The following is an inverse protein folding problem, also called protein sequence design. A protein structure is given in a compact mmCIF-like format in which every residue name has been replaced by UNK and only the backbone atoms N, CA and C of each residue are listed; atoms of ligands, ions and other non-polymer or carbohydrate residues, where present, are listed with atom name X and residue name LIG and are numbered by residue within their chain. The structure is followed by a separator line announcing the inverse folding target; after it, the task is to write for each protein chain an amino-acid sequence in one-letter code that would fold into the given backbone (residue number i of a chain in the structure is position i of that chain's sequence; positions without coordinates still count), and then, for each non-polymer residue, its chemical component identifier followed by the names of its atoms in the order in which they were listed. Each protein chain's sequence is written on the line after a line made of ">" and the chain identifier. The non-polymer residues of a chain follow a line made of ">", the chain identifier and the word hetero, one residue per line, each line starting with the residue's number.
data_IF_634135307575
#
_entry.id   IF_634135307575
#
_cell.length_a   1.000
_cell.length_b   1.000
_cell.length_c   1.000
_cell.angle_alpha   90.00
_cell.angle_beta   90.00
_cell.angle_gamma   90.00
#
_symmetry.space_group_name_H-M   'P 1'
#
loop_
_entity.id
_entity.type
_entity.pdbx_description
1 polymer ?
#
# COMPACT_ATOMS: atom_id res chain seq x y z
N UNK A 1 12.91 63.89 58.19
CA UNK A 1 12.25 63.37 57.35
C UNK A 1 13.02 62.05 56.42
N UNK A 2 12.23 61.43 56.23
CA UNK A 2 12.21 60.02 56.00
C UNK A 2 11.57 59.83 54.75
N UNK A 3 11.96 59.79 53.46
CA UNK A 3 11.62 59.54 52.23
C UNK A 3 11.63 57.46 52.22
N UNK A 4 10.37 57.30 51.78
CA UNK A 4 9.89 55.74 51.95
C UNK A 4 9.82 55.83 50.35
N UNK A 5 10.87 54.32 49.80
CA UNK A 5 10.53 54.41 48.19
C UNK A 5 9.45 53.23 48.47
N UNK A 6 8.28 53.54 47.22
CA UNK A 6 7.23 52.17 47.05
C UNK A 6 8.36 51.50 45.98
N UNK A 7 8.17 50.28 46.03
CA UNK A 7 9.16 49.53 44.75
C UNK A 7 7.75 48.79 44.26
N UNK A 8 7.27 49.47 42.74
CA UNK A 8 6.32 48.68 42.42
C UNK A 8 6.94 47.34 41.73
N UNK A 9 6.03 46.01 42.42
CA UNK A 9 6.46 45.00 41.54
C UNK A 9 5.73 44.60 40.49
N UNK A 10 5.87 44.50 39.20
CA UNK A 10 5.55 44.22 37.93
C UNK A 10 5.38 42.55 37.74
N UNK A 11 3.89 41.62 38.43
CA UNK A 11 3.34 40.24 38.41
C UNK A 11 3.07 40.51 36.76
N UNK A 12 4.35 39.44 35.91
CA UNK A 12 4.22 39.20 35.08
C UNK A 12 3.27 37.95 34.86
N UNK A 13 1.81 37.67 34.35
CA UNK A 13 1.06 36.53 34.58
C UNK A 13 1.36 36.09 33.44
N UNK A 14 1.71 34.58 33.44
CA UNK A 14 1.88 33.73 32.55
C UNK A 14 0.75 33.36 32.30
N UNK A 15 0.20 33.57 31.05
CA UNK A 15 -1.48 32.87 30.54
C UNK A 15 -0.57 31.36 29.74
N UNK A 16 -1.08 30.36 30.31
CA UNK A 16 -0.79 29.34 29.86
C UNK A 16 -1.40 29.24 28.22
N UNK A 17 -1.10 29.26 27.12
CA UNK A 17 -1.64 28.92 25.53
C UNK A 17 -1.94 27.61 25.56
N UNK A 18 -3.17 27.32 26.01
CA UNK A 18 -4.08 25.70 25.79
C UNK A 18 -4.12 25.78 24.24
N UNK A 19 -3.07 25.07 23.35
CA UNK A 19 -2.99 24.62 22.59
C UNK A 19 -4.28 24.09 22.52
N UNK A 20 -5.20 23.83 21.41
CA UNK A 20 -6.16 22.90 20.81
C UNK A 20 -5.41 22.24 20.22
N UNK A 21 -4.90 20.71 20.46
CA UNK A 21 -4.58 19.80 19.66
C UNK A 21 -5.87 19.29 19.06
N UNK A 22 -6.40 19.69 17.25
CA UNK A 22 -7.21 19.41 16.96
C UNK A 22 -6.63 17.58 16.08
N UNK A 23 -6.97 16.99 17.02
CA UNK A 23 -7.16 15.16 16.62
C UNK A 23 -7.64 15.56 15.24
N UNK A 24 -7.43 15.38 14.28
CA UNK A 24 -8.13 15.06 13.20
C UNK A 24 -8.71 13.41 13.06
N UNK A 25 -9.45 13.15 13.10
CA UNK A 25 -9.92 11.73 13.04
C UNK A 25 -9.63 11.47 11.71
N UNK A 26 -8.65 10.08 11.88
CA UNK A 26 -8.67 9.56 10.69
C UNK A 26 -9.50 8.74 10.02
N UNK A 27 -10.27 8.72 8.64
CA UNK A 27 -10.86 7.80 8.39
C UNK A 27 -10.56 6.20 8.14
N UNK A 28 -11.70 5.80 7.97
CA UNK A 28 -11.42 4.35 8.13
C UNK A 28 -10.19 4.29 6.48
N UNK A 29 -8.93 3.45 7.23
CA UNK A 29 -7.66 2.76 6.34
C UNK A 29 -8.74 1.77 5.14
N UNK A 30 -8.32 3.01 3.80
CA UNK A 30 -8.96 1.90 2.50
C UNK A 30 -8.04 1.03 2.54
N UNK A 31 -8.92 0.02 1.40
CA UNK A 31 -8.14 -1.19 1.05
C UNK A 31 -7.79 -0.75 -0.76
N UNK A 32 -6.36 -0.46 -0.59
CA UNK A 32 -5.34 -0.34 -1.86
C UNK A 32 -5.07 -1.03 -2.74
N UNK A 33 -5.02 -1.54 -3.86
CA UNK A 33 -5.04 -2.07 -4.75
C UNK A 33 -3.87 -1.74 -5.86
N UNK A 34 -2.26 -2.05 -5.62
CA UNK A 34 -1.52 -1.77 -6.82
C UNK A 34 -2.02 -2.57 -8.09
N UNK A 35 -1.93 -2.11 -9.55
CA UNK A 35 -2.39 -2.94 -10.03
C UNK A 35 -1.43 -2.67 -11.23
N UNK A 36 -0.85 -3.88 -11.96
CA UNK A 36 -0.18 -3.56 -13.13
C UNK A 36 -0.58 -4.31 -14.22
N UNK A 37 -0.78 -3.41 -15.45
CA UNK A 37 -1.29 -4.42 -17.01
C UNK A 37 -0.72 -3.74 -18.21
N UNK A 38 -1.08 -4.63 -18.81
CA UNK A 38 -0.40 -4.71 -20.47
C UNK A 38 -1.11 -3.51 -21.16
N UNK A 39 -0.15 -2.09 -21.36
CA UNK A 39 -1.30 -1.13 -22.10
C UNK A 39 -0.86 -1.06 -23.85
N UNK A 40 -1.73 -0.68 -24.77
CA UNK A 40 -1.77 -0.59 -25.77
C UNK A 40 -0.17 -0.83 -26.57
N UNK A 41 0.77 -0.33 -26.04
CA UNK A 41 1.88 -0.48 -26.37
C UNK A 41 2.85 -1.39 -26.02
N UNK A 42 2.22 -2.73 -25.87
CA UNK A 42 2.84 -3.73 -24.91
C UNK A 42 4.04 -3.58 -23.79
N UNK A 43 3.59 -2.01 -23.23
CA UNK A 43 4.45 -2.35 -21.87
C UNK A 43 3.21 -2.03 -20.70
N UNK A 44 3.99 -2.64 -19.60
CA UNK A 44 3.06 -2.86 -18.59
C UNK A 44 3.13 -1.58 -17.95
N UNK A 45 2.07 -1.30 -17.50
CA UNK A 45 1.61 -0.15 -16.62
C UNK A 45 0.88 -0.44 -15.73
N UNK A 46 0.87 0.93 -14.78
CA UNK A 46 0.71 0.56 -13.27
C UNK A 46 -0.15 1.69 -13.02
N UNK A 47 -1.13 1.62 -12.46
CA UNK A 47 -2.37 2.58 -11.55
C UNK A 47 -2.48 1.74 -10.32
N UNK A 48 -2.85 2.95 -9.29
CA UNK A 48 -3.48 2.27 -7.95
C UNK A 48 -4.89 2.87 -7.91
N UNK A 49 -5.44 1.84 -6.84
CA UNK A 49 -7.73 2.42 -6.63
C UNK A 49 -7.55 2.03 -5.57
N UNK A 50 -8.66 2.09 -4.50
CA UNK A 50 -9.18 1.87 -3.83
C UNK A 50 -10.32 0.66 -3.80
N UNK A 51 -10.43 -0.46 -3.33
CA UNK A 51 -12.09 -1.19 -3.41
C UNK A 51 -12.91 -0.24 -2.37
N UNK A 52 -14.00 0.05 -3.48
CA UNK A 52 -15.11 0.54 -2.47
C UNK A 52 -15.47 -1.16 -1.45
N UNK A 53 -15.64 -0.41 -0.69
CA UNK A 53 -16.47 -0.79 0.76
C UNK A 53 -17.88 -0.87 1.06
N UNK A 54 -18.67 -1.57 1.31
CA UNK A 54 -20.18 -1.40 1.70
C UNK A 54 -20.31 -1.72 3.43
N UNK A 55 -20.97 -1.08 4.16
CA UNK A 55 -21.13 -1.51 5.03
C UNK A 55 -22.18 -3.00 5.83
N UNK A 56 -21.70 -3.79 6.03
CA UNK A 56 -22.83 -5.00 6.71
C UNK A 56 -22.92 -5.02 8.05
N UNK A 57 -22.69 -3.99 9.03
CA UNK A 57 -23.31 -3.66 10.54
C UNK A 57 -21.88 -4.23 11.44
N UNK A 58 -22.31 -4.12 12.38
CA UNK A 58 -21.16 -4.39 13.57
C UNK A 58 -19.52 -4.06 13.30
N UNK A 59 -19.86 -2.67 12.73
CA UNK A 59 -18.26 -2.33 12.00
C UNK A 59 -17.70 -2.81 10.97
N UNK A 60 -18.02 -3.71 10.12
CA UNK A 60 -17.41 -4.53 9.21
C UNK A 60 -18.19 -4.10 8.12
N UNK A 61 -17.19 -3.65 6.75
CA UNK A 61 -17.25 -3.38 5.69
C UNK A 61 -16.90 -4.40 4.55
N UNK A 62 -17.54 -4.66 3.50
CA UNK A 62 -16.90 -5.62 2.45
C UNK A 62 -17.10 -5.19 1.41
N UNK A 63 -15.88 -5.50 0.48
CA UNK A 63 -15.75 -5.80 -1.07
C UNK A 63 -16.44 -6.30 -1.96
N UNK A 64 -16.30 -6.39 -3.07
CA UNK A 64 -16.80 -7.48 -4.43
C UNK A 64 -16.09 -8.44 -3.66
N UNK A 65 -16.71 -9.46 -3.84
CA UNK A 65 -16.02 -10.79 -3.75
C UNK A 65 -15.55 -11.00 -5.27
N UNK A 66 -14.50 -11.85 -5.25
CA UNK A 66 -13.69 -11.94 -6.75
C UNK A 66 -13.33 -13.35 -6.65
N UNK A 67 -14.24 -14.18 -8.00
CA UNK A 67 -13.73 -15.61 -7.68
C UNK A 67 -12.38 -16.03 -8.05
N UNK A 68 -12.00 -16.92 -7.57
CA UNK A 68 -9.96 -17.42 -7.47
C UNK A 68 -9.88 -18.21 -7.98
N UNK A 69 -8.66 -19.36 -8.59
CA UNK A 69 -8.75 -20.68 -8.72
C UNK A 69 -8.12 -21.41 -7.16
N UNK A 70 -7.05 -20.64 -6.93
CA UNK A 70 -6.65 -21.38 -5.77
C UNK A 70 -5.98 -20.21 -4.82
N UNK A 71 -5.18 -20.42 -3.49
CA UNK A 71 -4.15 -19.60 -2.97
C UNK A 71 -2.91 -20.39 -2.76
N UNK A 72 -1.94 -19.64 -2.95
CA UNK A 72 -0.42 -20.14 -2.89
C UNK A 72 0.32 -19.93 -2.01
N UNK A 73 0.89 -20.24 -0.94
CA UNK A 73 1.66 -19.62 -0.56
C UNK A 73 3.35 -19.60 -0.77
N UNK A 74 3.76 -19.07 -0.91
CA UNK A 74 5.16 -18.68 -1.53
C UNK A 74 5.74 -17.76 -0.82
N UNK A 75 7.10 -18.37 -0.28
CA UNK A 75 8.58 -18.12 0.03
C UNK A 75 9.09 -17.77 -0.95
N UNK A 76 10.05 -16.49 -1.38
CA UNK A 76 10.80 -15.88 -1.81
C UNK A 76 12.16 -15.60 -0.97
N UNK A 77 13.54 -15.85 -1.56
CA UNK A 77 14.40 -15.77 -0.96
C UNK A 77 15.14 -14.41 -0.93
N UNK A 78 16.01 -14.06 -0.33
CA UNK A 78 16.69 -12.29 -0.17
C UNK A 78 16.98 -11.96 -1.57
N UNK A 79 17.70 -13.54 -2.02
CA UNK A 79 18.47 -13.05 -3.43
C UNK A 79 17.99 -13.10 -4.73
N UNK A 80 16.42 -13.22 -4.74
CA UNK A 80 15.65 -13.41 -5.75
C UNK A 80 15.25 -12.24 -6.43
N UNK A 81 16.11 -12.42 -8.19
CA UNK A 81 15.98 -11.40 -8.98
C UNK A 81 15.83 -12.08 -10.53
N UNK A 82 14.18 -12.03 -10.48
CA UNK A 82 13.59 -11.76 -11.96
C UNK A 82 13.85 -11.32 -13.05
N UNK A 83 14.33 -11.18 -13.93
CA UNK A 83 14.39 -10.22 -15.15
C UNK A 83 13.12 -9.96 -16.13
N UNK A 84 12.94 -9.43 -16.88
CA UNK A 84 11.90 -9.56 -17.63
C UNK A 84 11.12 -10.22 -17.75
N UNK A 85 9.27 -10.39 -17.27
CA UNK A 85 8.82 -11.42 -17.20
C UNK A 85 7.08 -10.88 -17.14
N UNK A 86 5.85 -11.14 -18.17
CA UNK A 86 4.96 -11.03 -17.92
C UNK A 86 4.41 -11.92 -16.91
N UNK A 87 3.27 -11.26 -16.27
CA UNK A 87 2.75 -12.37 -14.98
C UNK A 87 2.26 -13.74 -15.74
N UNK A 88 2.11 -14.80 -15.13
CA UNK A 88 1.79 -15.80 -15.75
C UNK A 88 0.81 -15.79 -15.83
N UNK A 89 -0.53 -15.50 -14.96
CA UNK A 89 -1.86 -15.01 -15.30
C UNK A 89 -2.65 -13.99 -14.22
N UNK A 90 -3.40 -13.99 -14.51
CA UNK A 90 -4.23 -12.80 -13.94
C UNK A 90 -4.08 -12.67 -12.22
N UNK A 91 -3.71 -12.79 -11.05
CA UNK A 91 -3.09 -12.62 -9.76
C UNK A 91 -3.63 -11.72 -9.28
N UNK A 92 -4.03 -11.84 -8.19
CA UNK A 92 -3.30 -11.17 -6.63
C UNK A 92 -1.73 -11.65 -6.45
N UNK A 93 -0.99 -10.61 -5.86
CA UNK A 93 -0.05 -11.19 -4.74
C UNK A 93 -0.29 -9.76 -3.43
N UNK A 94 -0.29 -10.81 -2.42
CA UNK A 94 -0.53 -10.21 -1.28
C UNK A 94 0.83 -10.37 -0.40
N UNK A 95 1.49 -9.39 0.07
CA UNK A 95 2.84 -9.58 0.98
C UNK A 95 2.15 -9.33 2.26
N UNK A 96 3.13 -10.47 2.64
CA UNK A 96 2.40 -10.81 4.27
C UNK A 96 3.76 -10.58 5.09
N UNK A 97 5.39 -10.97 4.43
CA UNK A 97 6.05 -10.21 5.44
C UNK A 97 7.34 -10.18 4.28
N UNK A 98 8.44 -9.46 4.91
CA UNK A 98 9.63 -8.41 3.62
C UNK A 98 8.85 -7.89 2.79
N UNK A 99 10.27 -7.47 1.80
CA UNK A 99 9.84 -6.72 0.46
C UNK A 99 10.07 -7.08 -1.01
N UNK A 100 9.40 -6.17 -1.47
CA UNK A 100 9.75 -6.64 -3.24
C UNK A 100 9.78 -5.17 -3.89
N UNK A 101 10.56 -5.04 -5.27
CA UNK A 101 11.07 -4.36 -6.04
C UNK A 101 10.01 -4.62 -7.48
N UNK A 102 9.33 -3.85 -7.57
CA UNK A 102 8.62 -4.13 -9.05
C UNK A 102 9.50 -2.97 -10.01
N UNK A 103 9.73 -2.99 -11.40
CA UNK A 103 10.75 -2.50 -11.86
C UNK A 103 10.08 -2.07 -13.55
N UNK A 104 9.50 -1.12 -13.92
CA UNK A 104 8.70 -0.92 -15.07
C UNK A 104 9.66 -0.11 -16.37
N UNK A 105 9.45 -0.07 -17.54
CA UNK A 105 10.19 0.60 -18.39
C UNK A 105 10.24 1.75 -17.71
N UNK A 106 11.43 2.27 -18.48
CA UNK A 106 11.45 3.87 -17.95
C UNK A 106 12.27 3.71 -16.71
N UNK A 107 12.60 3.06 -15.78
CA UNK A 107 12.90 2.70 -14.56
C UNK A 107 11.97 3.40 -13.43
N UNK A 108 10.84 3.45 -13.62
CA UNK A 108 9.83 3.14 -12.52
C UNK A 108 9.90 2.14 -11.41
N UNK A 109 9.70 2.16 -10.07
CA UNK A 109 9.70 1.29 -9.34
C UNK A 109 8.65 1.38 -8.27
N UNK A 110 8.16 0.33 -8.00
CA UNK A 110 7.51 -0.21 -6.76
C UNK A 110 7.73 -0.99 -5.97
N UNK A 111 7.71 -0.43 -4.64
CA UNK A 111 7.67 -1.12 -3.75
C UNK A 111 6.41 -1.96 -2.86
N UNK A 112 6.76 -2.77 -2.63
CA UNK A 112 5.60 -3.76 -1.86
C UNK A 112 6.32 -4.36 -0.96
N UNK A 113 5.35 -3.93 -0.04
CA UNK A 113 5.88 -4.45 1.49
C UNK A 113 4.73 -5.11 2.45
N UNK A 114 4.66 -5.30 3.44
CA UNK A 114 3.39 -6.51 4.12
C UNK A 114 2.26 -5.30 4.21
N UNK A 115 1.12 -5.97 3.57
CA UNK A 115 -0.38 -5.63 3.43
C UNK A 115 -0.32 -4.93 2.52
N UNK A 116 0.77 -4.93 1.34
CA UNK A 116 0.39 -4.40 -0.23
C UNK A 116 -0.04 -5.82 -0.92
N UNK A 117 -1.53 -4.99 -1.29
CA UNK A 117 -1.90 -5.95 -2.67
C UNK A 117 -1.49 -5.48 -3.85
N UNK A 118 -0.93 -6.60 -4.66
CA UNK A 118 -0.60 -6.44 -6.25
C UNK A 118 -1.57 -7.28 -6.80
N UNK A 119 -2.37 -6.66 -8.00
CA UNK A 119 -2.55 -7.04 -8.99
C UNK A 119 -1.76 -7.34 -10.84
N UNK A 120 -1.29 -8.25 -10.61
CA UNK A 120 -0.89 -8.74 -11.72
C UNK A 120 -1.87 -8.98 -13.04
N UNK A 121 -1.48 -8.07 -13.77
CA UNK A 121 -2.79 -8.17 -15.22
C UNK A 121 -1.67 -8.11 -16.27
N UNK A 122 -0.42 -8.39 -16.55
CA UNK A 122 0.02 -7.58 -17.11
C UNK A 122 1.14 -8.79 -18.00
N UNK A 123 -0.23 -9.72 -18.40
CA UNK A 123 -0.11 -11.26 -18.93
C UNK A 123 0.49 -11.55 -20.30
N UNK A 124 0.78 -10.33 -20.74
CA UNK A 124 1.33 -10.50 -22.25
C UNK A 124 2.77 -8.92 -22.32
N UNK A 125 3.13 -8.69 -23.67
CA UNK A 125 3.81 -7.71 -23.36
C UNK A 125 5.62 -8.04 -22.86
N UNK A 126 6.00 -6.98 -22.96
CA UNK A 126 7.31 -7.34 -21.83
C UNK A 126 6.97 -7.58 -20.23
N UNK A 127 6.17 -7.47 -19.74
CA UNK A 127 6.29 -7.13 -18.20
C UNK A 127 6.79 -6.67 -17.92
N UNK A 128 7.13 -7.28 -16.67
CA UNK A 128 8.33 -6.12 -15.26
C UNK A 128 9.41 -7.06 -15.01
N UNK A 129 10.47 -6.26 -13.96
CA UNK A 129 11.14 -6.78 -13.66
C UNK A 129 10.48 -7.42 -11.69
N UNK A 130 10.75 -8.43 -11.22
CA UNK A 130 10.59 -8.43 -9.80
C UNK A 130 12.36 -8.59 -9.04
N UNK A 131 12.41 -8.07 -8.06
CA UNK A 131 13.42 -8.39 -6.59
C UNK A 131 12.54 -8.59 -5.59
N UNK A 132 13.91 -9.66 -5.04
CA UNK A 132 13.27 -9.03 -3.35
C UNK A 132 14.22 -7.81 -2.83
N UNK A 133 13.83 -7.19 -1.59
CA UNK A 133 14.81 -6.32 -1.29
C UNK A 133 14.96 -6.23 0.35
N UNK A 134 15.66 -5.88 0.49
CA UNK A 134 15.83 -6.28 1.78
C UNK A 134 16.88 -7.30 2.42
N UNK A 135 16.73 -7.53 4.12
CA UNK A 135 17.77 -8.38 4.38
C UNK A 135 16.81 -9.84 4.37
N UNK A 136 15.85 -10.11 4.37
CA UNK A 136 14.93 -10.98 4.41
C UNK A 136 14.54 -11.75 3.70
N UNK A 137 13.94 -13.25 4.10
CA UNK A 137 12.98 -13.86 3.05
C UNK A 137 11.14 -12.72 3.23
N UNK A 138 10.80 -13.17 1.64
CA UNK A 138 9.59 -12.30 1.43
C UNK A 138 8.42 -14.01 1.95
N UNK A 139 7.42 -13.49 2.42
CA UNK A 139 6.11 -14.60 2.47
C UNK A 139 5.27 -13.64 1.47
N UNK A 140 4.82 -14.69 0.86
CA UNK A 140 3.40 -14.01 0.21
C UNK A 140 2.42 -14.84 -0.13
N UNK A 141 1.16 -14.48 -0.21
CA UNK A 141 -0.06 -15.04 -1.17
C UNK A 141 -0.34 -14.74 -2.76
N UNK A 142 -0.18 -16.24 -3.22
CA UNK A 142 -0.44 -15.81 -4.88
C UNK A 142 -1.71 -16.21 -4.87
N UNK A 143 -2.86 -15.57 -5.32
CA UNK A 143 -3.72 -15.99 -5.96
C UNK A 143 -4.52 -15.70 -7.20
N UNK A 144 -4.22 -16.79 -8.01
CA UNK A 144 -5.35 -16.53 -9.47
C UNK A 144 -6.17 -16.51 -9.59
N UNK A 145 -6.71 -15.18 -10.46
CA UNK A 145 -8.38 -15.42 -10.78
C UNK A 145 -8.46 -16.34 -11.36
N UNK A 146 -9.76 -16.73 -11.28
CA UNK A 146 -10.88 -17.65 -12.16
C UNK A 146 -10.70 -16.83 -13.55
N UNK A 147 -11.03 -17.90 -14.68
CA UNK A 147 -10.88 -17.44 -15.93
C UNK A 147 -12.43 -16.53 -15.70
N UNK A 148 -11.86 -15.28 -16.18
CA UNK A 148 -13.75 -14.39 -16.74
C UNK A 148 -13.93 -13.63 -15.41
N UNK A 149 -13.01 -13.91 -14.50
CA UNK A 149 -13.54 -12.85 -13.23
C UNK A 149 -12.71 -11.39 -13.76
N UNK A 150 -13.91 -10.65 -13.16
CA UNK A 150 -13.41 -9.24 -13.18
C UNK A 150 -12.55 -8.76 -12.56
N UNK A 151 -11.57 -7.96 -12.69
CA UNK A 151 -11.00 -6.88 -12.14
C UNK A 151 -12.00 -6.47 -11.06
N UNK A 152 -11.36 -6.35 -9.44
CA UNK A 152 -12.22 -5.76 -8.60
C UNK A 152 -12.10 -4.34 -8.75
N UNK A 153 -13.45 -3.35 -8.95
CA UNK A 153 -13.50 -1.89 -9.18
C UNK A 153 -14.44 -1.33 -7.78
#
# INVERSE_FOLDING_TARGET
>A
MKRTWIRNALVLGWIPTLGLLLAFAQGPTPVKITRLYTGADGKTKVEEYEIPLKPQGKGTELGQTVAVKSVQFRRTNKDYDLDWHPAPSRQFVVTLSGESEIELEGGRKIRLGPGNILLAEDTTGQGHISRAIGSGDRISLFIPLADGAPSPR
#
